data_IF_693227981034
#
_entry.id   IF_693227981034
#
_cell.length_a   1.000
_cell.length_b   1.000
_cell.length_c   1.000
_cell.angle_alpha   90.00
_cell.angle_beta   90.00
_cell.angle_gamma   90.00
#
_symmetry.space_group_name_H-M   'P 1'
#
loop_
_entity.id
_entity.type
_entity.pdbx_description
1 polymer ?
#
# COMPACT_ATOMS: atom_id res chain seq x y z
N UNK A 1 -1.59 -7.61 5.60
CA UNK A 1 0.14 -8.01 5.79
C UNK A 1 0.64 -6.97 5.42
N UNK A 2 1.36 -6.19 6.00
CA UNK A 2 2.75 -4.99 4.98
C UNK A 2 4.09 -4.99 6.16
N UNK A 3 5.09 -5.01 5.24
CA UNK A 3 6.14 -4.97 5.59
C UNK A 3 6.66 -3.97 4.74
N UNK A 4 7.57 -2.77 5.20
CA UNK A 4 8.19 -1.58 4.19
C UNK A 4 7.05 -0.52 4.04
N UNK A 5 7.32 0.25 2.82
CA UNK A 5 6.43 1.55 2.36
C UNK A 5 5.26 1.41 1.25
N UNK A 6 5.34 0.14 0.66
CA UNK A 6 4.40 -0.60 -0.54
C UNK A 6 3.01 -0.16 0.43
N UNK A 7 2.18 0.41 -0.41
CA UNK A 7 0.57 0.57 -0.27
C UNK A 7 -0.01 -0.24 -0.47
N UNK A 8 -1.70 -0.23 0.58
CA UNK A 8 -3.04 -0.79 0.09
C UNK A 8 -4.06 0.13 0.04
N UNK A 9 -4.94 0.32 -0.79
CA UNK A 9 -5.95 1.14 -0.76
C UNK A 9 -7.16 0.44 -0.73
N UNK A 10 -8.49 0.64 -0.75
CA UNK A 10 -9.55 0.33 -0.44
C UNK A 10 -9.99 1.53 -1.45
N UNK A 11 -11.08 1.41 -2.31
CA UNK A 11 -11.90 2.05 -3.11
C UNK A 11 -13.24 1.50 -2.69
N UNK A 12 -14.28 2.31 -1.98
CA UNK A 12 -15.66 2.19 -1.58
C UNK A 12 -16.55 3.48 -1.82
N UNK A 13 -17.74 3.50 -1.89
CA UNK A 13 -18.79 4.50 -2.57
C UNK A 13 -17.60 5.67 -3.11
N UNK A 14 -17.12 5.18 -4.17
CA UNK A 14 -16.60 6.45 -4.87
C UNK A 14 -15.31 7.27 -3.80
N UNK A 15 -15.01 6.80 -2.77
CA UNK A 15 -13.71 7.36 -1.70
C UNK A 15 -13.13 6.27 -2.07
N UNK A 16 -11.67 7.01 -1.60
CA UNK A 16 -10.37 6.19 -1.31
C UNK A 16 -9.78 6.10 -0.24
N UNK A 17 -9.54 4.81 0.31
CA UNK A 17 -8.78 4.59 1.93
C UNK A 17 -7.61 4.21 1.70
N UNK A 18 -6.13 4.61 2.42
CA UNK A 18 -4.92 3.79 2.54
C UNK A 18 -5.63 2.91 3.71
N UNK A 19 -5.67 2.14 3.46
CA UNK A 19 -5.34 1.00 4.26
C UNK A 19 -4.16 0.60 5.20
N UNK A 20 -2.60 1.12 4.69
CA UNK A 20 -1.08 0.61 5.18
C UNK A 20 -0.63 1.93 5.68
N UNK A 21 0.29 2.31 6.65
CA UNK A 21 1.01 2.83 6.94
C UNK A 21 2.80 2.59 6.73
N UNK A 22 3.23 3.82 5.92
CA UNK A 22 4.38 3.32 5.85
C UNK A 22 5.89 3.37 7.08
N UNK A 23 6.29 2.16 6.79
CA UNK A 23 7.47 1.97 7.76
C UNK A 23 8.46 2.96 7.06
N UNK A 24 8.53 3.60 6.98
CA UNK A 24 9.40 5.13 6.74
C UNK A 24 9.71 6.13 8.24
N UNK A 25 10.82 6.53 7.98
CA UNK A 25 11.58 7.58 8.63
C UNK A 25 10.49 8.91 8.84
N UNK A 26 10.11 9.39 7.53
CA UNK A 26 9.07 10.97 7.35
C UNK A 26 7.70 10.19 7.90
N UNK A 27 7.43 9.27 7.69
CA UNK A 27 6.06 8.69 8.48
C UNK A 27 6.37 8.46 9.87
N UNK A 28 7.56 8.23 10.76
CA UNK A 28 7.71 8.18 11.96
C UNK A 28 8.00 9.75 12.34
N UNK A 29 8.37 10.73 11.33
CA UNK A 29 8.42 12.32 11.98
C UNK A 29 6.97 12.77 11.43
N UNK A 30 6.38 12.43 10.89
CA UNK A 30 5.11 13.04 11.03
C UNK A 30 3.91 12.56 12.39
N UNK A 31 4.05 11.38 12.63
CA UNK A 31 3.78 10.37 13.61
C UNK A 31 4.16 11.12 15.27
N UNK A 32 5.49 11.40 14.88
CA UNK A 32 5.79 12.55 16.10
C UNK A 32 5.75 13.96 16.20
N UNK A 33 4.78 14.18 14.96
CA UNK A 33 4.45 15.68 14.76
C UNK A 33 5.70 16.39 15.10
N UNK A 34 6.92 16.10 14.35
CA UNK A 34 7.88 16.84 14.05
C UNK A 34 8.19 17.31 12.47
N UNK A 35 7.24 16.70 11.76
CA UNK A 35 6.99 17.83 10.03
C UNK A 35 5.31 17.77 9.97
N UNK A 36 4.79 18.14 9.48
CA UNK A 36 3.46 18.01 9.00
C UNK A 36 3.60 16.83 7.81
N UNK A 37 2.32 16.21 7.50
CA UNK A 37 2.05 15.68 6.59
C UNK A 37 2.62 16.12 4.89
N UNK A 38 2.27 17.26 4.46
CA UNK A 38 2.65 17.61 3.15
C UNK A 38 3.99 18.33 3.24
N UNK A 39 4.69 18.24 4.39
CA UNK A 39 6.79 18.00 4.38
C UNK A 39 6.56 16.65 4.24
N UNK A 40 6.69 15.89 4.38
CA UNK A 40 6.84 14.42 4.03
C UNK A 40 7.16 14.14 2.75
N UNK A 41 6.53 14.33 1.93
CA UNK A 41 6.09 14.07 0.52
C UNK A 41 7.73 15.02 -0.50
N UNK A 42 7.96 15.99 0.23
CA UNK A 42 9.21 16.70 -0.52
C UNK A 42 10.25 16.27 0.38
N UNK A 43 10.36 15.75 1.74
CA UNK A 43 11.74 15.80 2.40
C UNK A 43 12.91 14.74 1.75
N UNK A 44 13.66 15.34 2.32
CA UNK A 44 14.83 14.87 1.82
C UNK A 44 15.25 13.20 1.80
N UNK A 45 14.86 13.00 2.97
CA UNK A 45 14.88 11.34 3.28
C UNK A 45 13.13 10.75 3.44
N UNK A 46 13.01 11.14 2.21
CA UNK A 46 11.39 10.67 1.87
C UNK A 46 11.70 9.24 1.47
N UNK A 47 12.76 8.53 0.78
CA UNK A 47 13.03 6.97 0.24
C UNK A 47 13.52 6.86 1.66
N UNK A 48 13.44 6.88 2.90
CA UNK A 48 14.22 6.16 4.45
C UNK A 48 13.45 5.36 4.36
N UNK A 49 13.43 3.94 4.27
CA UNK A 49 12.64 2.95 5.16
C UNK A 49 12.90 2.23 6.15
N UNK A 50 12.48 2.10 7.19
CA UNK A 50 13.40 1.46 8.46
C UNK A 50 12.95 0.22 8.35
N UNK A 51 11.84 -0.68 8.20
CA UNK A 51 11.29 -2.43 7.60
C UNK A 51 11.37 -2.85 6.43
N UNK A 52 12.70 -3.49 6.18
CA UNK A 52 12.81 -4.23 4.77
C UNK A 52 13.07 -5.87 5.15
N UNK A 53 12.17 -6.67 4.30
CA UNK A 53 12.70 -7.76 4.86
C UNK A 53 13.98 -8.65 4.05
N UNK A 54 15.25 -8.86 4.64
CA UNK A 54 16.16 -9.07 4.21
C UNK A 54 17.49 -7.67 4.89
N UNK A 55 17.21 -6.78 5.35
CA UNK A 55 17.60 -5.83 6.03
C UNK A 55 18.18 -5.85 7.04
N UNK A 56 17.33 -6.79 7.98
CA UNK A 56 17.36 -6.83 9.59
C UNK A 56 16.88 -8.25 9.73
N UNK A 57 17.33 -9.31 10.47
CA UNK A 57 17.01 -10.38 11.06
C UNK A 57 15.59 -10.70 11.67
N UNK A 58 15.16 -9.28 12.45
CA UNK A 58 13.96 -9.14 12.56
C UNK A 58 13.00 -8.44 12.09
N UNK A 59 11.41 -8.85 11.63
CA UNK A 59 11.08 -7.56 11.27
C UNK A 59 9.57 -7.33 11.83
N UNK A 60 8.63 -6.20 11.96
CA UNK A 60 7.85 -5.96 12.67
C UNK A 60 6.75 -5.74 12.03
N UNK A 61 5.77 -6.96 10.98
CA UNK A 61 4.68 -7.03 10.34
C UNK A 61 3.58 -5.96 10.54
N UNK A 62 3.27 -5.38 10.05
CA UNK A 62 1.42 -4.86 10.33
C UNK A 62 0.67 -5.04 10.28
N UNK A 63 -0.13 -6.02 10.16
CA UNK A 63 -1.25 -6.93 10.43
C UNK A 63 -2.71 -6.26 10.37
N UNK A 64 -3.58 -5.45 9.21
CA UNK A 64 -4.16 -5.54 9.61
C UNK A 64 -5.56 -6.59 8.64
N UNK A 65 -7.04 -6.26 9.45
CA UNK A 65 -8.35 -7.08 8.48
C UNK A 65 -8.98 -6.34 8.60
N UNK A 66 -9.47 -5.87 7.44
CA UNK A 66 -10.60 -5.51 6.87
C UNK A 66 -11.63 -6.01 6.63
N UNK A 67 -12.97 -5.77 7.11
CA UNK A 67 -14.31 -6.78 6.40
C UNK A 67 -14.72 -5.74 5.40
N UNK A 68 -14.51 -7.04 3.94
CA UNK A 68 -14.79 -6.70 2.69
C UNK A 68 -16.47 -6.47 2.41
N UNK A 69 -16.70 -5.45 1.24
CA UNK A 69 -17.95 -5.23 1.21
C UNK A 69 -18.06 -5.25 -0.16
N UNK A 70 -19.51 -5.87 -1.51
CA UNK A 70 -19.69 -5.87 -2.62
C UNK A 70 -19.48 -5.00 -3.34
N UNK A 71 -18.55 -5.16 -4.18
CA UNK A 71 -17.88 -3.70 -5.19
C UNK A 71 -17.08 -3.13 -4.85
N UNK A 72 -16.45 -3.11 -3.32
CA UNK A 72 -15.42 -2.79 -2.88
C UNK A 72 -13.85 -3.27 -3.96
N UNK A 73 -12.95 -2.38 -4.19
CA UNK A 73 -11.80 -2.34 -5.00
C UNK A 73 -10.44 -1.95 -4.39
N UNK A 74 -9.63 -2.91 -4.06
CA UNK A 74 -8.14 -2.69 -3.46
C UNK A 74 -7.32 -2.78 -4.51
N UNK A 75 -6.65 -1.75 -4.28
CA UNK A 75 -5.20 -1.35 -5.09
C UNK A 75 -4.08 -1.45 -3.85
N UNK A 76 -3.13 -2.93 -4.44
CA UNK A 76 -1.58 -2.87 -4.22
C UNK A 76 -0.89 -2.37 -4.74
N UNK A 77 -0.47 -1.02 -4.66
CA UNK A 77 1.59 -0.57 -5.49
C UNK A 77 2.04 -0.64 -4.49
N UNK A 78 3.51 -0.60 -5.28
CA UNK A 78 4.92 0.14 -5.10
C UNK A 78 4.71 1.41 -4.83
N UNK A 79 5.70 1.86 -4.14
CA UNK A 79 5.93 3.13 -3.77
C UNK A 79 6.20 4.40 -5.31
N UNK A 80 6.74 3.51 -6.09
CA UNK A 80 6.80 4.01 -7.26
C UNK A 80 5.73 4.48 -8.25
N UNK A 81 4.46 4.04 -7.77
CA UNK A 81 3.42 4.71 -8.01
C UNK A 81 3.22 5.23 -7.42
N UNK A 82 2.56 5.19 -5.83
CA UNK A 82 2.56 6.38 -4.55
C UNK A 82 3.07 7.87 -4.28
N UNK A 83 3.89 7.47 -5.02
CA UNK A 83 5.15 8.64 -5.21
C UNK A 83 4.68 9.58 -6.15
N UNK A 84 4.15 9.31 -7.61
CA UNK A 84 3.92 9.78 -8.55
C UNK A 84 2.25 10.33 -8.32
N UNK A 85 1.23 9.57 -8.08
CA UNK A 85 -0.23 9.74 -7.84
C UNK A 85 -0.43 9.56 -6.71
N UNK A 86 -1.53 10.59 -6.44
CA UNK A 86 -1.91 11.14 -5.36
C UNK A 86 -3.56 10.43 -5.00
N UNK A 87 -3.72 9.98 -3.89
CA UNK A 87 -5.04 9.68 -3.56
C UNK A 87 -6.10 9.75 -4.87
N UNK A 88 -6.29 10.97 -5.08
CA UNK A 88 -7.32 11.61 -6.04
C UNK A 88 -7.16 11.38 -7.52
N UNK A 89 -5.86 11.28 -8.05
CA UNK A 89 -5.55 11.10 -9.14
C UNK A 89 -5.73 8.92 -9.18
N UNK A 90 -5.47 8.39 -8.44
CA UNK A 90 -5.35 6.97 -8.06
C UNK A 90 -7.11 6.55 -7.95
N UNK A 91 -8.10 7.39 -7.32
CA UNK A 91 -9.21 7.45 -7.48
C UNK A 91 -10.61 7.43 -8.63
N UNK A 92 -9.84 8.77 -9.38
CA UNK A 92 -9.98 9.54 -10.54
C UNK A 92 -9.99 7.91 -12.13
N UNK A 93 -8.29 7.58 -11.53
CA UNK A 93 -8.46 6.14 -12.62
C UNK A 93 -9.30 4.89 -12.42
N UNK A 94 -9.37 5.09 -11.09
CA UNK A 94 -10.23 3.38 -10.84
C UNK A 94 -11.45 3.96 -11.22
N UNK A 95 -12.00 5.09 -10.79
CA UNK A 95 -13.38 5.56 -11.25
C UNK A 95 -13.94 5.11 -12.38
N UNK A 96 -13.33 5.73 -13.38
CA UNK A 96 -12.93 6.20 -15.34
C UNK A 96 -13.01 4.75 -15.93
N UNK A 97 -12.37 3.90 -14.73
CA UNK A 97 -12.27 2.03 -15.54
C UNK A 97 -12.77 1.04 -14.43
N UNK A 98 -14.31 1.31 -13.70
CA UNK A 98 -14.63 0.35 -13.12
C UNK A 98 -15.03 -1.10 -13.46
N UNK A 99 -15.03 -1.07 -14.89
CA UNK A 99 -15.43 -2.12 -15.57
C UNK A 99 -14.41 -3.08 -16.76
N UNK A 100 -13.10 -2.10 -16.44
CA UNK A 100 -12.14 -2.70 -17.04
C UNK A 100 -10.77 -2.41 -16.13
N UNK A 101 -10.53 -3.63 -15.28
CA UNK A 101 -9.28 -3.00 -14.10
C UNK A 101 -8.08 -3.16 -14.70
N UNK A 102 -8.28 -4.06 -16.22
CA UNK A 102 -6.84 -4.11 -16.49
C UNK A 102 -6.69 -2.52 -17.26
N UNK A 103 -7.54 -2.11 -17.99
CA UNK A 103 -7.59 -0.79 -18.54
C UNK A 103 -7.18 0.38 -17.28
N UNK A 104 -7.64 0.33 -16.32
CA UNK A 104 -7.13 0.94 -14.46
C UNK A 104 -6.06 0.91 -14.56
N UNK A 105 -5.51 -0.53 -14.30
CA UNK A 105 -3.66 -0.52 -14.10
C UNK A 105 -2.68 -0.23 -15.35
N UNK A 106 -3.18 -0.30 -16.13
CA UNK A 106 -2.48 0.48 -17.83
C UNK A 106 -2.08 1.97 -17.53
N UNK A 107 -3.48 2.54 -16.87
CA UNK A 107 -3.75 4.08 -17.41
C UNK A 107 -2.88 4.41 -15.96
N UNK A 108 -2.97 3.86 -14.54
CA UNK A 108 -2.13 4.48 -13.61
C UNK A 108 -0.73 3.79 -13.78
N UNK A 109 -0.23 2.91 -14.15
CA UNK A 109 1.33 3.01 -15.06
C UNK A 109 1.99 4.08 -15.70
N UNK A 110 0.75 4.02 -16.35
CA UNK A 110 1.08 5.21 -17.47
C UNK A 110 1.16 6.68 -17.69
N UNK A 111 0.61 6.58 -16.33
CA UNK A 111 -0.05 8.30 -15.84
C UNK A 111 1.43 8.56 -14.63
N UNK A 112 1.69 7.44 -13.70
CA UNK A 112 2.96 7.27 -12.84
C UNK A 112 4.14 7.87 -13.84
N UNK A 113 4.39 6.85 -15.18
CA UNK A 113 5.60 7.16 -16.27
C UNK A 113 5.59 8.60 -16.40
N UNK A 114 4.67 9.20 -16.96
CA UNK A 114 4.83 10.77 -17.38
C UNK A 114 4.95 11.69 -16.15
N UNK A 115 5.13 11.31 -14.76
CA UNK A 115 5.83 12.14 -13.91
C UNK A 115 6.82 12.04 -13.30
N UNK A 116 7.52 11.26 -14.29
CA UNK A 116 8.85 11.21 -13.88
C UNK A 116 9.68 9.71 -14.39
N UNK A 117 8.46 8.45 -13.70
CA UNK A 117 8.91 6.90 -14.00
C UNK A 117 10.36 6.40 -13.39
N UNK A 118 11.16 7.23 -12.75
CA UNK A 118 12.30 7.08 -11.97
C UNK A 118 13.13 5.57 -11.17
N UNK A 119 11.26 5.44 -11.04
CA UNK A 119 11.27 3.89 -10.25
C UNK A 119 10.51 3.22 -10.78
N UNK A 120 10.61 1.52 -9.79
CA UNK A 120 9.83 0.25 -10.35
C UNK A 120 8.39 0.54 -10.22
N UNK A 121 7.51 0.74 -11.07
CA UNK A 121 5.91 1.10 -10.92
C UNK A 121 5.67 -0.77 -11.06
N UNK A 122 4.69 -0.89 -9.77
CA UNK A 122 4.01 -1.98 -10.15
C UNK A 122 2.50 -1.73 -9.14
N UNK A 123 1.35 -2.62 -10.04
CA UNK A 123 -0.07 -1.94 -9.38
C UNK A 123 -0.71 -3.35 -9.57
N UNK A 124 -1.68 -4.05 -8.51
CA UNK A 124 -2.42 -4.68 -8.67
C UNK A 124 -3.84 -4.15 -8.14
N UNK A 125 -4.78 -4.44 -9.21
CA UNK A 125 -6.48 -3.87 -8.85
C UNK A 125 -6.55 -5.40 -8.31
N UNK A 126 -8.00 -5.67 -7.88
CA UNK A 126 -8.88 -6.63 -7.70
C UNK A 126 -10.38 -6.00 -7.36
N UNK A 127 -11.65 -5.97 -7.73
CA UNK A 127 -12.34 -5.92 -7.33
C UNK A 127 -13.48 -7.14 -6.78
N UNK A 128 -13.92 -6.60 -5.58
CA UNK A 128 -14.92 -8.41 -4.87
C UNK A 128 -16.35 -8.07 -5.25
N UNK A 129 -16.31 -9.15 -6.01
CA UNK A 129 -17.84 -9.62 -6.67
C UNK A 129 -18.31 -10.35 -6.14
N UNK A 130 -18.00 -11.65 -5.17
CA UNK A 130 -18.81 -12.73 -4.81
C UNK A 130 -19.96 -12.39 -4.07
N UNK A 131 -20.99 -13.53 -4.07
CA UNK A 131 -22.54 -13.26 -3.73
C UNK A 131 -22.43 -13.28 -2.17
N UNK A 132 -21.63 -14.08 -1.88
CA UNK A 132 -21.80 -13.81 -0.37
C UNK A 132 -21.41 -12.64 0.93
N UNK A 133 -20.73 -11.48 0.10
CA UNK A 133 -20.28 -10.16 0.35
C UNK A 133 -21.49 -10.00 0.83
N UNK A 134 -21.36 -8.63 1.84
CA UNK A 134 -22.58 -8.30 2.02
C UNK A 134 -22.67 -7.40 0.80
N UNK A 135 -23.79 -6.37 0.99
CA UNK A 135 -24.08 -5.11 0.04
C UNK A 135 -23.40 -4.06 0.68
N UNK A 136 -22.84 -2.90 0.24
CA UNK A 136 -22.39 -1.43 0.75
C UNK A 136 -23.52 -0.63 1.67
N UNK A 137 -23.57 -1.40 2.71
CA UNK A 137 -24.50 -0.42 4.06
C UNK A 137 -23.79 1.08 4.89
N UNK A 138 -22.59 0.53 4.66
CA UNK A 138 -22.09 1.60 5.48
C UNK A 138 -20.96 2.48 4.72
N UNK A 139 -20.74 3.69 4.79
CA UNK A 139 -19.42 4.42 4.74
C UNK A 139 -18.38 4.55 5.34
N UNK A 140 -18.37 3.98 6.30
CA UNK A 140 -17.36 3.65 7.23
C UNK A 140 -16.65 2.52 7.21
N UNK A 141 -15.22 2.92 7.58
CA UNK A 141 -14.31 1.37 6.72
C UNK A 141 -14.00 0.90 8.64
N UNK A 142 -14.15 -0.52 8.88
CA UNK A 142 -13.19 -0.78 10.02
C UNK A 142 -11.85 -1.45 10.12
N UNK A 143 -10.82 -1.01 10.75
CA UNK A 143 -9.62 -1.79 10.40
C UNK A 143 -9.37 -2.02 11.89
N UNK A 144 -9.38 -3.60 12.13
CA UNK A 144 -8.84 -4.00 13.02
C UNK A 144 -7.47 -4.39 13.05
N UNK A 145 -7.12 -3.78 13.76
CA UNK A 145 -5.25 -4.00 13.92
C UNK A 145 -5.34 -5.49 14.84
N UNK A 146 -4.24 -6.64 13.92
CA UNK A 146 -4.30 -7.80 14.87
C UNK A 146 -2.45 -7.61 15.22
N UNK A 147 -2.46 -8.06 16.62
CA UNK A 147 -1.05 -8.31 17.11
C UNK A 147 -0.54 -9.22 16.45
N UNK A 148 0.62 -9.27 16.22
CA UNK A 148 1.51 -9.98 15.49
C UNK A 148 2.73 -10.14 15.70
N UNK A 149 3.54 -11.38 16.38
CA UNK A 149 4.69 -11.47 17.14
C UNK A 149 5.92 -11.26 15.97
N UNK A 150 6.76 -11.05 16.05
CA UNK A 150 7.86 -10.60 15.24
C UNK A 150 8.76 -11.66 14.46
N UNK A 151 8.56 -11.66 12.98
CA UNK A 151 9.03 -12.71 12.40
C UNK A 151 10.56 -12.95 12.29
N UNK A 152 11.37 -13.62 12.43
CA UNK A 152 12.48 -13.97 12.01
C UNK A 152 12.42 -14.26 10.75
N UNK A 153 13.59 -13.19 9.67
CA UNK A 153 14.00 -13.67 8.71
C UNK A 153 15.52 -15.00 8.38
N UNK A 154 14.08 -15.99 7.92
CA UNK A 154 15.16 -17.42 7.73
C UNK A 154 16.19 -17.52 6.50
N UNK A 155 16.69 -16.51 5.83
CA UNK A 155 17.24 -16.16 4.61
C UNK A 155 18.55 -16.29 4.92
N UNK A 156 19.54 -16.42 6.10
CA UNK A 156 20.69 -17.02 5.93
C UNK A 156 21.19 -18.10 6.63
N UNK A 157 20.20 -19.25 7.11
CA UNK A 157 20.41 -20.88 7.86
C UNK A 157 20.96 -21.81 6.50
N UNK A 158 21.54 -21.32 5.23
CA UNK A 158 21.62 -22.32 4.54
C UNK A 158 23.24 -21.98 3.78
N UNK A 159 24.27 -21.57 4.46
CA UNK A 159 25.62 -22.15 4.27
C UNK A 159 25.92 -23.59 5.42
N UNK A 160 25.29 -24.80 5.41
CA UNK A 160 25.95 -25.81 5.53
C UNK A 160 27.43 -26.07 4.79
N UNK A 161 28.39 -26.46 5.41
CA UNK A 161 29.52 -27.26 5.32
C UNK A 161 29.60 -28.03 4.33
N UNK A 162 30.05 -28.04 3.02
CA UNK A 162 30.37 -28.89 2.59
C UNK A 162 31.75 -29.53 2.61
N UNK A 163 32.34 -30.44 3.08
CA UNK A 163 33.70 -31.04 4.08
C UNK A 163 33.90 -31.34 2.29
#
# INVERSE_FOLDING_TARGET
MQIGDSRAYLVRNAQIYQLTKDQSLVQQLVDAKQIKPEEAETHIMKNVILQALGAQSEVYPVVVRLYPQRGDILLLCSDGLSNKLRANDLLRVILDNLDDLKNACFTLVKEANERGGEDNITAVLAKLTGSDLPEPIEEEIKLEHLEFESIHDTSEENTGELA
#
